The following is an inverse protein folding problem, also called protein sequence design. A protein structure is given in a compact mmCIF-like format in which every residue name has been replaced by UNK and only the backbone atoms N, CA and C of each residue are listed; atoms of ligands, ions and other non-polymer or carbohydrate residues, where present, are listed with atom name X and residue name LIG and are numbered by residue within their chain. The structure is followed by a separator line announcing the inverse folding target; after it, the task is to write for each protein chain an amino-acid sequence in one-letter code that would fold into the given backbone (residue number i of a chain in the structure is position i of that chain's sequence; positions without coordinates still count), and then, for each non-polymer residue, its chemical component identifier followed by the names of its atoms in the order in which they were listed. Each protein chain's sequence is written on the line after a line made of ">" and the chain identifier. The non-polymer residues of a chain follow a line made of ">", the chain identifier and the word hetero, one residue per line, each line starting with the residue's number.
data_IF_570318803752
#
_entry.id   IF_570318803752
#
_cell.length_a   1.000
_cell.length_b   1.000
_cell.length_c   1.000
_cell.angle_alpha   90.00
_cell.angle_beta   90.00
_cell.angle_gamma   90.00
#
_symmetry.space_group_name_H-M   'P 1'
#
loop_
_entity.id
_entity.type
_entity.pdbx_description
1 polymer ?
#
# COMPACT_ATOMS: atom_id res chain seq x y z
N UNK A 1 -2.41 -19.17 -15.09
CA UNK A 1 -1.42 -18.77 -15.37
C UNK A 1 -0.97 -18.20 -14.01
N UNK A 2 0.64 -18.35 -13.87
CA UNK A 2 1.28 -17.71 -12.33
C UNK A 2 2.59 -17.08 -12.89
N UNK A 3 3.02 -15.88 -12.76
CA UNK A 3 4.32 -15.34 -12.51
C UNK A 3 4.99 -14.58 -12.13
N UNK A 4 6.12 -15.14 -11.30
CA UNK A 4 6.79 -14.23 -9.91
C UNK A 4 7.93 -13.71 -10.80
N UNK A 5 8.11 -12.89 -9.84
CA UNK A 5 9.35 -11.84 -10.51
C UNK A 5 10.27 -11.42 -8.85
N UNK A 6 11.67 -11.90 -9.43
CA UNK A 6 12.72 -12.16 -8.84
C UNK A 6 13.50 -10.59 -9.09
N UNK A 7 13.75 -9.55 -8.98
CA UNK A 7 14.63 -8.21 -9.16
C UNK A 7 15.85 -7.77 -7.86
N UNK A 8 16.78 -7.93 -8.11
CA UNK A 8 17.93 -7.69 -7.41
C UNK A 8 19.34 -6.67 -8.12
N UNK A 9 19.48 -6.00 -7.20
CA UNK A 9 20.67 -5.46 -7.20
C UNK A 9 21.51 -5.86 -7.38
N UNK A 10 22.76 -6.49 -8.45
CA UNK A 10 24.27 -7.83 -7.81
C UNK A 10 25.54 -6.56 -7.54
N UNK A 11 25.35 -5.64 -7.90
CA UNK A 11 26.27 -4.51 -8.01
C UNK A 11 26.16 -2.94 -8.69
N UNK A 12 26.34 -2.36 -7.79
CA UNK A 12 26.78 -0.49 -8.33
C UNK A 12 27.98 -0.39 -9.01
N UNK A 13 28.25 0.88 -9.19
CA UNK A 13 29.48 1.44 -9.87
C UNK A 13 30.55 1.34 -9.01
N UNK A 14 30.11 1.29 -7.67
CA UNK A 14 31.27 1.51 -6.38
C UNK A 14 31.43 0.24 -5.71
N UNK A 15 30.90 -1.11 -6.71
CA UNK A 15 30.83 -2.51 -6.19
C UNK A 15 29.99 -2.78 -5.63
N UNK A 16 30.29 -3.94 -4.00
CA UNK A 16 28.81 -4.53 -3.85
C UNK A 16 28.39 -3.29 -2.18
N UNK A 17 29.08 -2.36 -2.55
CA UNK A 17 28.05 -1.02 -1.38
C UNK A 17 27.21 -0.71 -1.68
N UNK A 18 26.18 -0.44 -0.93
CA UNK A 18 24.82 0.04 -0.99
C UNK A 18 24.88 1.39 -1.27
N UNK A 19 24.24 2.46 -1.85
CA UNK A 19 24.03 4.13 -1.65
C UNK A 19 22.11 4.19 -1.52
N UNK A 20 22.23 4.09 -0.10
CA UNK A 20 20.88 4.62 1.03
C UNK A 20 20.50 6.14 -0.27
N UNK A 21 21.42 7.23 -0.36
CA UNK A 21 20.90 8.25 -0.91
C UNK A 21 20.57 8.45 -2.46
N UNK A 22 20.50 7.29 -3.22
CA UNK A 22 19.94 6.60 -4.10
C UNK A 22 18.29 5.56 -4.22
N UNK A 23 18.55 5.18 -2.79
CA UNK A 23 17.37 4.19 -2.21
C UNK A 23 17.93 2.85 -2.89
N UNK A 24 19.59 2.33 -3.48
CA UNK A 24 19.77 1.32 -3.76
C UNK A 24 20.77 0.09 -2.69
N UNK A 25 19.70 -0.70 -2.63
CA UNK A 25 20.41 -1.68 -2.00
C UNK A 25 21.24 -3.02 -2.46
N UNK A 26 22.11 -3.90 -2.32
CA UNK A 26 22.36 -4.88 -3.23
C UNK A 26 21.55 -6.09 -2.38
N UNK A 27 21.05 -7.14 -3.46
CA UNK A 27 20.02 -7.73 -2.96
C UNK A 27 18.45 -7.75 -3.17
N UNK A 28 18.31 -5.90 -3.30
CA UNK A 28 17.00 -5.64 -3.26
C UNK A 28 16.76 -5.41 -4.35
N UNK A 29 15.45 -5.18 -4.76
CA UNK A 29 14.85 -4.87 -6.11
C UNK A 29 15.53 -2.97 -6.06
N UNK A 30 15.70 -2.90 -7.77
CA UNK A 30 15.85 -1.32 -8.04
C UNK A 30 15.09 -0.08 -7.19
N UNK A 31 14.04 -0.16 -7.35
CA UNK A 31 12.83 0.28 -6.84
C UNK A 31 12.15 -0.12 -5.66
N UNK A 32 12.99 0.13 -4.36
CA UNK A 32 11.91 -0.02 -3.05
C UNK A 32 11.92 1.57 -2.45
N UNK A 33 10.86 1.37 -1.37
CA UNK A 33 10.48 2.46 -0.58
C UNK A 33 11.17 2.10 0.75
N UNK A 34 12.47 2.92 0.49
CA UNK A 34 13.13 3.06 1.61
C UNK A 34 12.92 4.58 2.25
N UNK A 35 12.54 4.53 3.36
CA UNK A 35 11.73 5.91 4.27
C UNK A 35 11.74 5.37 5.86
N UNK A 36 11.82 6.43 6.57
CA UNK A 36 11.02 6.12 7.94
C UNK A 36 9.42 5.28 7.71
N UNK A 37 9.12 4.63 8.63
CA UNK A 37 7.86 3.64 8.87
C UNK A 37 6.86 3.46 10.37
N UNK A 38 6.44 3.98 9.63
CA UNK A 38 5.03 4.24 10.48
C UNK A 38 4.82 3.12 11.53
N UNK A 39 5.01 3.15 12.82
CA UNK A 39 4.36 2.08 13.65
C UNK A 39 2.83 2.04 13.80
N UNK A 40 2.59 3.05 14.23
CA UNK A 40 0.97 3.98 15.02
C UNK A 40 0.93 5.46 14.64
N UNK A 41 -0.08 5.77 15.76
CA UNK A 41 0.02 7.48 16.39
C UNK A 41 0.22 6.72 17.83
N UNK A 42 1.34 7.71 18.16
CA UNK A 42 1.09 7.89 19.78
C UNK A 42 -0.16 8.63 20.53
N UNK A 43 -0.69 7.34 21.56
CA UNK A 43 -1.46 7.55 22.04
C UNK A 43 -1.52 8.47 23.63
N UNK A 44 -2.63 8.60 24.09
CA UNK A 44 -2.48 9.38 25.40
C UNK A 44 -2.33 8.63 26.65
N UNK A 45 -1.73 7.57 26.75
CA UNK A 45 -1.77 6.45 27.84
C UNK A 45 -0.05 6.80 29.14
N UNK A 46 -0.03 6.36 29.88
CA UNK A 46 0.88 6.47 31.13
C UNK A 46 2.20 5.84 29.87
N UNK A 47 2.12 4.77 29.56
CA UNK A 47 3.25 3.94 28.70
C UNK A 47 4.15 4.92 27.58
N UNK A 48 2.92 5.39 26.61
CA UNK A 48 3.48 5.77 25.34
C UNK A 48 4.11 7.21 25.88
N UNK A 49 3.54 7.89 26.67
CA UNK A 49 3.93 9.04 27.43
C UNK A 49 5.45 9.01 27.90
N UNK A 50 5.66 7.63 28.73
CA UNK A 50 6.98 7.66 29.39
C UNK A 50 8.06 7.20 27.69
N UNK A 51 7.35 6.35 26.65
CA UNK A 51 8.31 6.16 26.00
C UNK A 51 8.61 7.60 25.25
N UNK A 52 7.56 8.04 24.69
CA UNK A 52 7.82 9.81 24.01
C UNK A 52 8.93 10.55 24.47
N UNK A 53 8.89 10.64 26.29
CA UNK A 53 10.11 11.48 26.78
C UNK A 53 11.16 10.80 26.69
N UNK A 54 11.51 9.43 26.35
CA UNK A 54 12.96 8.98 26.27
C UNK A 54 13.23 9.76 24.72
N UNK A 55 12.19 9.97 23.79
CA UNK A 55 12.20 10.49 22.71
C UNK A 55 12.51 12.46 22.50
N UNK A 56 12.09 12.46 23.41
CA UNK A 56 11.96 13.89 23.41
C UNK A 56 13.38 14.43 23.96
N UNK A 57 13.74 13.66 25.10
CA UNK A 57 14.68 14.19 25.63
C UNK A 57 16.33 14.19 24.47
N UNK A 58 16.14 13.64 23.48
CA UNK A 58 17.04 12.80 22.17
C UNK A 58 16.60 13.99 21.35
N UNK A 59 15.82 14.97 21.55
CA UNK A 59 15.54 15.97 20.10
C UNK A 59 14.61 16.01 19.22
N UNK A 60 13.76 14.57 19.78
CA UNK A 60 12.20 14.35 18.89
C UNK A 60 11.12 15.61 19.76
N UNK A 61 9.81 15.63 19.40
CA UNK A 61 9.28 16.60 19.65
C UNK A 61 7.66 15.45 19.37
N UNK A 62 7.63 14.38 20.31
CA UNK A 62 6.24 13.71 20.07
C UNK A 62 5.53 13.96 21.04
N UNK A 63 4.18 14.30 20.76
CA UNK A 63 3.00 14.42 21.63
C UNK A 63 1.59 13.26 21.52
N UNK A 64 0.66 13.33 22.17
CA UNK A 64 -0.30 12.10 21.78
C UNK A 64 -0.81 13.24 20.32
N UNK A 65 -1.38 12.03 19.87
CA UNK A 65 -1.41 11.98 18.12
C UNK A 65 -0.65 12.28 17.16
N UNK A 66 0.18 12.24 17.47
CA UNK A 66 1.74 12.39 16.48
C UNK A 66 1.91 11.28 15.86
N UNK A 67 2.80 11.01 14.77
CA UNK A 67 2.97 9.68 14.01
C UNK A 67 3.83 8.92 14.86
N UNK A 68 4.08 7.42 15.03
CA UNK A 68 4.84 6.74 15.90
C UNK A 68 5.79 6.43 14.81
N UNK A 69 7.03 6.31 15.03
CA UNK A 69 8.06 5.55 13.94
C UNK A 69 8.74 4.54 14.52
N UNK A 70 8.92 3.48 13.59
CA UNK A 70 10.27 2.85 13.77
C UNK A 70 11.70 2.95 14.01
N UNK A 71 12.15 2.82 15.27
CA UNK A 71 13.45 3.30 15.86
C UNK A 71 14.42 2.01 16.07
N UNK A 72 15.40 1.73 15.83
CA UNK A 72 16.75 1.26 15.81
C UNK A 72 16.51 0.78 17.35
N UNK A 73 15.90 1.36 18.47
CA UNK A 73 16.06 1.20 19.78
C UNK A 73 17.14 2.10 20.41
N UNK A 74 17.43 3.01 20.12
CA UNK A 74 18.23 4.29 20.57
C UNK A 74 17.85 5.85 20.98
N UNK A 75 16.00 5.27 21.07
CA UNK A 75 15.39 6.42 20.88
C UNK A 75 15.93 7.90 20.26
N UNK A 76 16.12 7.49 19.47
CA UNK A 76 16.86 8.92 18.42
C UNK A 76 16.45 8.58 17.45
N UNK A 77 15.26 9.79 16.43
CA UNK A 77 14.88 9.45 14.90
C UNK A 77 16.05 10.60 14.22
N UNK A 78 16.82 9.24 13.59
CA UNK A 78 17.97 9.92 12.57
C UNK A 78 17.38 8.90 11.42
N UNK A 79 18.79 9.39 10.51
CA UNK A 79 18.47 8.64 8.98
C UNK A 79 18.60 7.60 8.91
N UNK A 80 19.03 6.56 10.55
CA UNK A 80 19.51 5.55 10.65
C UNK A 80 18.31 4.10 10.54
N UNK A 81 16.90 4.94 11.23
CA UNK A 81 15.82 4.71 11.06
C UNK A 81 15.04 4.52 10.07
N UNK A 82 15.85 4.99 9.18
CA UNK A 82 15.09 4.68 7.85
C UNK A 82 15.19 3.13 7.33
N UNK A 83 13.96 2.35 6.36
CA UNK A 83 14.35 0.89 6.00
C UNK A 83 13.37 0.93 5.05
N UNK A 84 14.05 -0.67 4.49
CA UNK A 84 13.11 -0.70 3.03
C UNK A 84 11.83 -1.77 3.50
N UNK A 85 10.57 -0.61 3.08
CA UNK A 85 9.20 -0.79 3.63
C UNK A 85 8.93 -1.80 2.52
N UNK A 86 9.23 -2.19 1.24
CA UNK A 86 8.73 -2.63 0.13
C UNK A 86 9.24 -2.25 -1.08
N UNK A 87 8.87 -2.92 -2.41
CA UNK A 87 8.95 -2.67 -3.71
C UNK A 87 7.71 -2.00 -4.24
N UNK A 88 8.06 -1.26 -5.61
CA UNK A 88 7.38 -1.08 -6.13
C UNK A 88 6.78 -1.99 -7.37
N UNK A 89 7.24 -3.18 -7.75
CA UNK A 89 7.19 -3.90 -8.50
C UNK A 89 6.10 -5.40 -7.91
N UNK A 90 4.75 -5.94 -8.33
CA UNK A 90 4.88 -7.28 -7.79
C UNK A 90 5.65 -8.55 -7.61
N UNK A 91 5.77 -9.21 -6.47
CA UNK A 91 6.34 -10.25 -6.67
C UNK A 91 5.77 -11.50 -7.19
N UNK A 92 4.22 -11.40 -7.21
CA UNK A 92 3.29 -12.66 -8.06
C UNK A 92 2.19 -12.12 -8.75
N UNK A 93 2.18 -11.93 -9.35
CA UNK A 93 1.02 -11.76 -10.87
C UNK A 93 0.35 -13.71 -10.62
N UNK A 94 -0.86 -13.57 -10.15
CA UNK A 94 -1.68 -14.37 -10.98
C UNK A 94 -2.71 -14.16 -11.67
N UNK A 95 -2.91 -15.32 -12.77
CA UNK A 95 -4.29 -15.21 -13.53
C UNK A 95 -5.37 -16.23 -13.63
N UNK A 96 -6.53 -16.59 -13.50
CA UNK A 96 -6.90 -17.57 -13.42
C UNK A 96 -8.27 -17.36 -14.26
N UNK A 97 -8.05 -17.82 -15.98
CA UNK A 97 -9.72 -17.98 -16.83
C UNK A 97 -9.71 -19.30 -16.74
N UNK A 98 -11.07 -19.19 -16.75
CA UNK A 98 -12.14 -21.00 -16.61
C UNK A 98 -12.96 -20.98 -17.62
N UNK A 99 -13.77 -22.01 -18.00
CA UNK A 99 -14.68 -21.80 -19.14
C UNK A 99 -15.34 -23.06 -18.76
N UNK A 100 -16.46 -23.11 -18.38
CA UNK A 100 -17.08 -24.11 -18.10
C UNK A 100 -18.30 -24.02 -19.26
N UNK A 101 -18.73 -25.22 -19.91
CA UNK A 101 -20.10 -25.51 -21.08
C UNK A 101 -20.98 -26.78 -20.55
N UNK A 102 -22.28 -26.35 -20.47
CA UNK A 102 -22.49 -27.59 -20.09
C UNK A 102 -23.99 -26.97 -20.56
N UNK A 103 -24.58 -28.52 -21.57
CA UNK A 103 -25.24 -28.32 -22.76
C UNK A 103 -25.29 -26.66 -23.64
N UNK A 104 -26.37 -25.91 -23.19
CA UNK A 104 -26.83 -24.57 -24.39
C UNK A 104 -25.92 -23.81 -23.20
N UNK A 105 -25.32 -23.81 -22.18
CA UNK A 105 -24.79 -23.16 -21.50
C UNK A 105 -23.43 -22.97 -21.91
N UNK A 106 -23.07 -21.65 -21.73
CA UNK A 106 -21.28 -21.13 -21.39
C UNK A 106 -21.40 -20.41 -20.08
N UNK A 107 -20.32 -19.82 -19.62
CA UNK A 107 -19.86 -19.74 -18.28
C UNK A 107 -18.57 -19.20 -18.78
N UNK A 108 -18.10 -18.16 -18.32
CA UNK A 108 -16.54 -17.87 -18.11
C UNK A 108 -16.35 -17.16 -16.88
N UNK A 109 -15.05 -16.86 -16.62
CA UNK A 109 -14.53 -15.65 -15.67
C UNK A 109 -13.25 -15.57 -15.40
N UNK A 110 -12.89 -14.62 -15.46
CA UNK A 110 -11.25 -14.22 -15.72
C UNK A 110 -10.87 -13.61 -14.35
N UNK A 111 -10.23 -14.20 -13.34
CA UNK A 111 -9.29 -13.41 -12.36
C UNK A 111 -8.30 -12.69 -12.37
N UNK A 112 -7.80 -12.17 -11.88
CA UNK A 112 -6.55 -11.33 -12.49
C UNK A 112 -5.74 -11.25 -10.30
N UNK A 113 -4.84 -11.06 -9.62
CA UNK A 113 -4.62 -10.84 -8.53
C UNK A 113 -2.39 -10.94 -8.59
N UNK A 114 -2.43 -8.99 -7.53
CA UNK A 114 -0.91 -8.51 -8.14
C UNK A 114 -0.80 -8.87 -6.23
N UNK A 115 0.53 -9.59 -6.09
CA UNK A 115 0.97 -9.60 -4.81
C UNK A 115 2.92 -8.84 -4.59
N UNK A 116 2.95 -8.51 -3.26
CA UNK A 116 3.86 -8.40 -2.65
C UNK A 116 4.59 -6.91 -3.45
N UNK A 117 3.59 -6.27 -3.98
CA UNK A 117 3.72 -4.62 -4.07
C UNK A 117 3.31 -3.95 -3.49
N UNK A 118 3.99 -2.38 -3.21
CA UNK A 118 3.49 -1.22 -2.67
C UNK A 118 3.48 -0.25 -3.54
N UNK A 119 2.76 0.95 -3.49
CA UNK A 119 2.53 2.16 -3.82
C UNK A 119 2.97 2.98 -2.86
N UNK A 120 3.29 4.13 -3.60
CA UNK A 120 2.91 5.93 -3.12
C UNK A 120 1.53 6.48 -3.14
N UNK A 121 0.77 6.17 -2.63
CA UNK A 121 -0.66 6.77 -2.51
C UNK A 121 -0.91 8.22 -2.79
N UNK A 122 -0.53 8.93 -3.33
CA UNK A 122 -0.60 10.84 -3.17
C UNK A 122 -1.81 11.04 -2.96
N UNK A 123 -2.98 10.51 -3.08
CA UNK A 123 -4.50 11.17 -2.94
C UNK A 123 -4.50 11.38 -1.26
N UNK A 124 -3.90 10.22 -0.31
CA UNK A 124 -3.74 10.41 0.89
C UNK A 124 -3.20 11.63 1.55
N UNK A 125 -2.29 12.40 0.87
CA UNK A 125 -1.39 13.72 0.72
C UNK A 125 -2.28 14.68 0.66
N UNK A 126 -3.02 15.00 -0.60
CA UNK A 126 -3.67 15.77 -1.21
C UNK A 126 -5.15 16.42 -0.38
N UNK A 127 -5.66 15.61 0.72
CA UNK A 127 -6.37 15.39 1.73
C UNK A 127 -6.01 15.76 2.97
N UNK A 128 -4.66 16.10 3.31
CA UNK A 128 -3.92 16.11 4.13
C UNK A 128 -3.32 17.81 4.68
N UNK A 129 -2.76 18.26 3.32
CA UNK A 129 -1.72 19.31 3.25
C UNK A 129 -2.95 20.39 3.01
N UNK A 130 -3.94 19.93 2.51
CA UNK A 130 -4.49 21.56 2.07
C UNK A 130 -6.20 21.92 2.48
N UNK A 131 -6.40 22.63 3.29
CA UNK A 131 -7.53 23.39 3.98
C UNK A 131 -9.13 22.92 3.33
N UNK A 132 -8.70 22.69 1.96
CA UNK A 132 -9.97 22.65 0.75
C UNK A 132 -10.27 20.72 0.85
N UNK A 133 -9.20 19.60 1.32
CA UNK A 133 -9.32 18.27 1.68
C UNK A 133 -10.74 18.00 2.00
N UNK A 134 -11.78 17.44 1.06
CA UNK A 134 -12.86 16.70 1.14
C UNK A 134 -13.06 15.45 1.73
N UNK A 135 -11.69 14.55 1.72
CA UNK A 135 -12.25 13.38 2.27
C UNK A 135 -12.29 13.15 3.54
N UNK A 136 -12.77 12.59 4.21
CA UNK A 136 -12.91 12.42 5.77
C UNK A 136 -12.64 11.25 6.08
N UNK A 137 -11.01 11.87 6.81
CA UNK A 137 -9.83 10.84 7.16
C UNK A 137 -10.76 10.18 8.90
N UNK A 138 -10.25 9.53 9.32
CA UNK A 138 -10.45 8.62 10.56
C UNK A 138 -9.17 9.32 11.40
N UNK A 139 -9.39 10.45 12.12
CA UNK A 139 -7.71 11.32 12.85
C UNK A 139 -7.80 10.70 14.15
N UNK A 140 -6.63 11.03 14.77
CA UNK A 140 -7.11 11.03 16.23
C UNK A 140 -7.13 12.11 16.83
N UNK A 141 -7.95 11.55 18.17
CA UNK A 141 -8.73 12.71 18.94
C UNK A 141 -8.35 11.49 20.54
N UNK A 142 -8.23 12.46 21.54
CA UNK A 142 -8.54 12.06 22.94
C UNK A 142 -9.67 11.14 23.07
N UNK A 143 -10.95 11.07 22.51
CA UNK A 143 -12.16 10.22 22.05
C UNK A 143 -11.86 9.44 21.07
N UNK A 144 -11.31 9.46 20.16
CA UNK A 144 -11.26 8.61 19.35
C UNK A 144 -9.47 8.30 18.97
N UNK A 145 -9.03 7.17 19.63
CA UNK A 145 -7.79 6.60 19.63
C UNK A 145 -7.15 5.70 18.60
N UNK A 146 -7.37 6.35 17.46
CA UNK A 146 -7.09 5.73 15.83
C UNK A 146 -5.50 5.66 15.75
N UNK A 147 -5.11 4.42 14.77
CA UNK A 147 -3.96 4.45 14.45
C UNK A 147 -3.85 5.00 13.10
N UNK A 148 -4.86 5.31 12.55
CA UNK A 148 -5.08 5.56 11.01
C UNK A 148 -4.60 7.09 10.59
N UNK A 149 -4.63 7.92 11.12
CA UNK A 149 -3.56 9.16 10.74
C UNK A 149 -3.50 10.53 12.18
N UNK A 150 -3.08 10.71 12.46
CA UNK A 150 -2.43 11.74 13.71
C UNK A 150 -3.41 12.75 13.48
N UNK A 151 -3.00 13.19 14.65
CA UNK A 151 -4.15 14.75 15.13
C UNK A 151 -3.68 15.57 14.01
N UNK A 152 -4.54 16.15 13.76
CA UNK A 152 -4.55 17.72 13.07
C UNK A 152 -3.37 19.00 13.77
N UNK A 153 -2.58 19.68 13.35
CA UNK A 153 -2.37 21.03 13.93
C UNK A 153 -3.09 22.35 13.57
N UNK A 154 -3.48 22.70 14.14
CA UNK A 154 -3.23 24.22 13.39
C UNK A 154 -2.63 25.09 13.02
N UNK A 155 -2.81 25.68 11.95
CA UNK A 155 -1.65 26.62 11.05
C UNK A 155 -0.26 25.24 10.32
N UNK A 156 -0.18 24.47 10.69
CA UNK A 156 0.58 23.53 10.15
C UNK A 156 0.13 22.35 8.74
N UNK A 157 0.49 22.68 7.65
CA UNK A 157 -0.10 22.27 6.54
C UNK A 157 0.47 20.68 6.28
N UNK A 158 2.16 20.28 6.73
CA UNK A 158 2.32 19.13 6.75
C UNK A 158 3.62 18.82 7.87
N UNK A 159 2.43 18.11 8.59
CA UNK A 159 2.84 17.30 9.98
C UNK A 159 4.25 16.45 9.78
N UNK A 160 4.72 16.40 10.67
CA UNK A 160 6.18 15.90 10.83
C UNK A 160 5.80 14.27 10.30
N UNK A 161 6.67 13.67 9.58
CA UNK A 161 7.04 12.04 8.82
C UNK A 161 5.67 11.75 8.11
N UNK A 162 4.57 13.21 7.53
CA UNK A 162 3.45 12.42 6.72
C UNK A 162 3.45 12.04 5.76
N UNK A 163 4.79 11.45 5.09
CA UNK A 163 5.13 10.86 4.01
C UNK A 163 5.29 9.88 4.43
N UNK A 164 5.15 9.18 5.72
CA UNK A 164 5.12 7.82 6.24
C UNK A 164 3.60 7.36 6.05
N UNK A 165 2.91 8.29 5.85
CA UNK A 165 1.09 7.73 5.32
C UNK A 165 0.63 7.08 4.21
N UNK A 166 1.52 7.62 3.25
CA UNK A 166 1.55 7.67 1.69
C UNK A 166 2.20 6.14 1.27
N UNK A 167 3.00 5.04 2.22
CA UNK A 167 2.95 4.15 1.64
C UNK A 167 2.09 3.10 1.74
N UNK A 168 1.44 2.20 0.78
CA UNK A 168 0.21 1.68 1.06
C UNK A 168 0.75 0.24 0.35
N UNK A 169 0.24 -1.05 1.02
CA UNK A 169 0.57 -2.42 0.29
C UNK A 169 -0.84 -2.21 -0.81
N UNK A 170 -0.42 -3.04 -2.55
CA UNK A 170 -1.28 -2.91 -3.54
C UNK A 170 -1.67 -4.19 -3.55
N UNK A 171 -1.41 -4.70 -3.23
CA UNK A 171 -1.90 -6.27 -3.15
C UNK A 171 -3.68 -6.08 -3.78
N UNK A 172 -3.69 -7.03 -4.47
CA UNK A 172 -5.12 -6.90 -4.63
C UNK A 172 -5.96 -8.55 -5.85
N UNK A 173 -6.57 -8.96 -5.86
CA UNK A 173 -7.20 -9.83 -6.48
C UNK A 173 -8.75 -9.50 -7.31
N UNK A 174 -8.48 -9.59 -9.05
CA UNK A 174 -10.18 -8.35 -9.27
C UNK A 174 -10.23 -9.82 -10.38
N UNK A 175 -11.80 -9.52 -10.55
CA UNK A 175 -12.90 -10.48 -10.99
C UNK A 175 -12.86 -9.23 -12.28
N UNK A 176 -12.03 -9.19 -13.39
CA UNK A 176 -11.97 -8.82 -15.09
C UNK A 176 -13.47 -9.10 -15.90
N UNK A 177 -13.64 -10.31 -15.71
CA UNK A 177 -14.40 -10.42 -16.45
C UNK A 177 -15.47 -11.61 -16.26
N UNK A 178 -16.99 -11.59 -16.41
CA UNK A 178 -17.68 -12.75 -16.22
C UNK A 178 -18.80 -12.88 -17.13
N UNK A 179 -18.84 -13.73 -17.89
CA UNK A 179 -19.84 -13.96 -19.29
C UNK A 179 -20.86 -15.07 -18.97
N UNK A 180 -22.02 -15.10 -19.03
CA UNK A 180 -22.61 -16.43 -19.24
C UNK A 180 -23.60 -16.10 -20.65
N UNK A 181 -23.47 -17.21 -21.26
CA UNK A 181 -23.63 -17.46 -22.35
C UNK A 181 -24.79 -18.74 -22.83
N UNK A 182 -25.66 -18.44 -23.43
CA UNK A 182 -27.40 -19.66 -23.88
C UNK A 182 -27.07 -19.68 -25.25
N UNK A 183 -26.87 -21.06 -25.91
CA UNK A 183 -27.32 -20.89 -27.46
C UNK A 183 -28.25 -21.15 -27.10
N UNK A 184 -29.47 -20.50 -27.88
CA UNK A 184 -31.08 -21.27 -28.09
C UNK A 184 -30.89 -21.76 -28.99
N UNK A 185 -31.31 -22.94 -28.90
CA UNK A 185 -31.97 -23.91 -29.45
C UNK A 185 -32.22 -23.94 -31.13
N UNK A 186 -31.62 -24.19 -32.31
CA UNK A 186 -32.19 -24.59 -33.72
C UNK A 186 -33.67 -24.38 -33.65
N UNK A 187 -34.16 -25.75 -33.15
CA UNK A 187 -35.93 -25.36 -33.15
C UNK A 187 -36.37 -24.28 -33.24
N UNK A 188 -35.83 -23.69 -32.07
CA UNK A 188 -36.70 -21.96 -31.82
C UNK A 188 -36.36 -21.07 -32.58
N UNK A 189 -35.07 -20.95 -33.41
CA UNK A 189 -34.46 -20.02 -33.92
C UNK A 189 -35.20 -20.25 -35.42
N UNK A 190 -35.32 -21.05 -35.79
CA UNK A 190 -36.15 -21.55 -36.93
C UNK A 190 -37.15 -21.43 -37.16
N UNK A 191 -38.18 -20.76 -36.16
CA UNK A 191 -39.34 -19.96 -36.22
C UNK A 191 -39.61 -18.79 -36.37
N UNK A 192 -38.27 -18.21 -36.21
CA UNK A 192 -38.15 -16.88 -36.42
C UNK A 192 -37.47 -16.42 -37.75
N UNK A 193 -37.26 -17.26 -38.61
CA UNK A 193 -36.49 -17.40 -39.80
C UNK A 193 -34.44 -16.30 -38.98
N UNK A 194 -34.03 -17.06 -37.96
CA UNK A 194 -32.63 -16.55 -37.57
C UNK A 194 -31.86 -18.03 -37.76
N UNK A 195 -30.88 -17.50 -38.87
CA UNK A 195 -29.81 -18.97 -39.31
C UNK A 195 -28.87 -19.22 -38.23
N UNK A 196 -28.76 -18.42 -37.77
CA UNK A 196 -27.21 -17.53 -36.57
C UNK A 196 -27.14 -16.19 -35.90
N UNK A 197 -27.26 -16.42 -34.63
CA UNK A 197 -26.77 -15.03 -33.98
C UNK A 197 -25.27 -15.74 -32.94
#
# INVERSE_FOLDING_TARGET
>A
MMYTNKEEIVELYNGKEDDPGSSWFIGEAINVFYDYKKIGIWQDTPEDRAEMEKFNQNGSNFAPGTIRLWDNGDYKITSEDRVIQGQQRPKVILSLNNTFRYRDFDFSFFFEGNFGAMIKNNISYLNQAHRNGNVKVDYWTPTNPTNAFPRPIEGVDYLPYYETLHYEKSDFIKLRNVTLGYTIPSHITKKWDISRC
#
